data_IF_229907973393
#
_entry.id   IF_229907973393
#
_cell.length_a   1.000
_cell.length_b   1.000
_cell.length_c   1.000
_cell.angle_alpha   90.00
_cell.angle_beta   90.00
_cell.angle_gamma   90.00
#
_symmetry.space_group_name_H-M   'P 1'
#
loop_
_entity.id
_entity.type
_entity.pdbx_description
1 polymer ?
#
# COMPACT_ATOMS: atom_id res chain seq x y z
N UNK A 1 13.48 14.18 3.54
CA UNK A 1 12.94 13.45 3.46
C UNK A 1 12.31 14.12 2.47
N UNK A 2 12.18 14.20 0.88
CA UNK A 2 11.36 14.83 0.01
C UNK A 2 9.63 14.77 -0.01
N UNK A 3 9.12 14.89 -0.12
CA UNK A 3 7.07 14.45 -0.93
C UNK A 3 7.34 14.42 -2.02
N UNK A 4 7.37 13.43 -2.32
CA UNK A 4 6.86 12.83 -3.71
C UNK A 4 5.56 12.76 -4.04
N UNK A 5 4.83 12.18 -3.49
CA UNK A 5 3.64 12.40 -3.61
C UNK A 5 2.76 12.26 -1.64
N UNK A 6 1.57 13.10 -1.65
CA UNK A 6 0.84 12.97 -0.73
C UNK A 6 -0.74 12.88 -0.74
N UNK A 7 -1.53 12.24 -0.86
CA UNK A 7 -2.95 11.50 -1.46
C UNK A 7 -3.93 11.49 -0.35
N UNK A 8 -4.82 11.94 -0.31
CA UNK A 8 -5.93 11.39 0.74
C UNK A 8 -7.14 10.27 0.07
N UNK A 9 -7.18 10.02 0.47
CA UNK A 9 -8.76 9.14 0.31
C UNK A 9 -10.12 9.29 0.36
N UNK A 10 -10.49 9.22 -0.94
CA UNK A 10 -11.91 9.96 -0.87
C UNK A 10 -12.90 9.77 0.11
N UNK A 11 -12.64 9.08 1.13
CA UNK A 11 -13.59 8.82 2.23
C UNK A 11 -12.87 9.35 3.70
N UNK A 12 -11.68 9.85 3.44
CA UNK A 12 -10.59 10.92 3.93
C UNK A 12 -10.21 9.83 5.26
N UNK A 13 -10.31 8.63 4.98
CA UNK A 13 -9.63 7.46 6.47
C UNK A 13 -8.22 6.61 6.37
N UNK A 14 -7.96 7.05 5.02
CA UNK A 14 -6.60 7.10 4.58
C UNK A 14 -5.96 8.12 3.82
N UNK A 15 -4.56 8.16 4.30
CA UNK A 15 -3.22 9.15 3.43
C UNK A 15 -2.60 8.41 3.15
N UNK A 16 -2.37 8.54 1.59
CA UNK A 16 -0.77 7.94 0.96
C UNK A 16 0.06 8.54 0.99
N UNK A 17 1.58 8.00 0.93
CA UNK A 17 2.69 8.63 0.93
C UNK A 17 3.74 8.35 0.52
N UNK A 18 4.29 8.87 -0.23
CA UNK A 18 5.72 8.81 -1.09
C UNK A 18 6.29 9.82 -1.43
N UNK A 19 7.68 9.08 -0.04
CA UNK A 19 8.41 10.01 0.20
C UNK A 19 10.37 9.56 -0.47
N UNK A 20 11.29 10.21 -1.16
CA UNK A 20 12.29 10.30 -0.83
C UNK A 20 13.00 9.95 0.48
N UNK A 21 13.98 9.94 0.86
CA UNK A 21 15.02 9.94 1.60
C UNK A 21 16.67 9.60 1.28
N UNK A 22 17.40 9.66 2.41
CA UNK A 22 19.01 9.45 1.66
C UNK A 22 19.11 7.88 2.83
N UNK A 23 19.82 7.07 2.32
CA UNK A 23 20.23 6.31 3.17
C UNK A 23 21.85 6.26 3.86
N UNK A 24 21.59 5.60 4.94
CA UNK A 24 22.96 6.10 5.81
C UNK A 24 24.54 6.24 4.65
N UNK A 25 24.62 5.48 3.80
CA UNK A 25 25.56 5.04 2.76
C UNK A 25 25.73 6.09 1.62
N UNK A 26 25.01 7.52 1.82
CA UNK A 26 24.18 8.22 0.66
C UNK A 26 23.72 8.14 -0.03
N UNK A 27 22.60 6.36 -0.69
CA UNK A 27 21.87 6.68 -1.59
C UNK A 27 21.03 6.89 -1.64
N UNK A 28 20.06 7.66 -2.80
CA UNK A 28 18.33 7.90 -2.46
C UNK A 28 17.95 6.71 -2.73
N UNK A 29 16.81 6.52 -1.85
CA UNK A 29 15.66 5.90 -1.37
C UNK A 29 14.32 6.17 -1.32
N UNK A 30 13.38 5.22 -1.86
CA UNK A 30 11.73 5.83 -1.64
C UNK A 30 11.37 4.52 -0.63
N UNK A 31 10.14 5.75 -0.17
CA UNK A 31 9.77 4.81 0.49
C UNK A 31 7.96 5.01 0.57
N UNK A 32 6.75 3.76 0.38
CA UNK A 32 5.76 4.40 -0.36
C UNK A 32 4.73 3.34 1.42
N UNK A 33 4.00 4.00 1.85
CA UNK A 33 2.78 4.30 2.43
C UNK A 33 1.93 4.53 3.13
N UNK A 34 1.54 4.31 4.12
CA UNK A 34 0.12 4.73 4.34
C UNK A 34 0.66 5.68 6.01
N UNK A 35 0.13 7.13 6.13
CA UNK A 35 0.29 7.90 6.98
C UNK A 35 -0.14 7.40 8.38
N UNK A 36 0.82 7.02 9.52
CA UNK A 36 0.07 6.36 10.67
C UNK A 36 0.32 4.94 10.70
N UNK A 37 0.57 4.57 9.34
CA UNK A 37 1.00 2.61 9.71
C UNK A 37 2.45 2.64 9.47
N UNK A 38 2.96 1.53 10.00
CA UNK A 38 3.73 1.06 10.10
C UNK A 38 4.65 0.47 8.88
N UNK A 39 3.68 0.08 8.21
CA UNK A 39 4.00 -0.85 6.52
C UNK A 39 4.26 0.38 5.62
N UNK A 40 5.18 -0.21 4.92
CA UNK A 40 5.69 0.61 3.85
C UNK A 40 6.54 -0.17 2.45
N UNK A 41 6.73 0.38 1.53
CA UNK A 41 7.41 -0.69 0.71
C UNK A 41 7.82 0.60 -0.20
N UNK A 42 9.87 -0.38 -1.32
CA UNK A 42 10.33 0.18 -1.28
C UNK A 42 10.41 0.13 -2.92
N UNK A 43 11.39 0.45 -3.85
CA UNK A 43 11.64 0.53 -4.92
C UNK A 43 11.64 -0.87 -4.70
N UNK A 44 12.07 -1.83 -5.85
CA UNK A 44 12.69 -3.67 -6.47
C UNK A 44 14.44 -3.06 -6.18
N UNK A 45 15.05 -4.05 -5.57
CA UNK A 45 16.07 -3.43 -5.52
C UNK A 45 16.81 -3.32 -6.48
N UNK A 46 16.65 -4.12 -7.74
CA UNK A 46 17.38 -4.08 -9.32
C UNK A 46 17.12 -2.46 -9.68
N UNK A 47 16.00 -1.72 -9.01
CA UNK A 47 16.01 -0.06 -9.33
C UNK A 47 16.46 0.87 -8.19
N UNK A 48 16.99 0.36 -7.18
CA UNK A 48 17.53 1.38 -5.66
C UNK A 48 18.78 1.98 -6.38
N UNK A 49 18.57 3.35 -5.97
CA UNK A 49 19.47 4.38 -6.70
C UNK A 49 19.26 4.43 -8.31
N UNK A 50 18.66 4.49 -8.85
CA UNK A 50 18.08 4.46 -10.21
C UNK A 50 17.01 5.66 -10.42
N UNK A 51 16.77 6.32 -11.44
CA UNK A 51 15.75 7.19 -11.94
C UNK A 51 14.74 6.91 -12.41
N UNK A 52 14.51 5.70 -12.78
CA UNK A 52 13.22 4.91 -12.57
C UNK A 52 12.84 4.59 -11.32
N UNK A 53 13.21 4.05 -10.25
CA UNK A 53 12.35 4.03 -8.93
C UNK A 53 11.33 4.97 -9.08
N UNK A 54 11.96 6.31 -9.28
CA UNK A 54 10.21 7.65 -9.04
C UNK A 54 9.49 7.12 -9.99
N UNK A 55 9.74 6.86 -11.02
CA UNK A 55 8.33 6.72 -11.93
C UNK A 55 7.84 5.19 -11.40
N UNK A 56 8.69 4.24 -10.90
CA UNK A 56 7.75 3.22 -10.20
C UNK A 56 6.70 3.32 -9.30
N UNK A 57 7.70 4.14 -8.60
CA UNK A 57 6.57 5.07 -7.12
C UNK A 57 5.25 5.85 -7.57
N UNK A 58 5.71 6.66 -8.90
CA UNK A 58 4.28 7.30 -9.14
C UNK A 58 3.38 6.27 -9.95
N UNK A 59 3.85 4.99 -10.76
CA UNK A 59 3.04 3.73 -11.06
C UNK A 59 1.99 3.32 -10.15
N UNK A 60 2.86 2.91 -9.30
CA UNK A 60 2.68 2.32 -7.68
C UNK A 60 1.31 3.00 -7.34
N UNK A 61 1.48 4.58 -6.85
CA UNK A 61 0.54 5.10 -6.10
C UNK A 61 -0.56 5.81 -7.31
N UNK A 62 -0.39 5.87 -8.69
CA UNK A 62 -0.92 5.69 -9.40
C UNK A 62 -1.92 4.73 -9.59
N UNK A 63 -1.87 2.96 -9.57
CA UNK A 63 -2.83 2.43 -9.38
C UNK A 63 -3.35 2.10 -7.68
N UNK A 64 -2.65 2.27 -6.95
CA UNK A 64 -3.73 2.76 -5.41
C UNK A 64 -5.10 3.66 -5.89
N UNK A 65 -4.66 5.09 -6.17
CA UNK A 65 -5.46 6.28 -6.42
C UNK A 65 -6.35 5.80 -7.42
N UNK A 66 -6.28 4.91 -8.32
CA UNK A 66 -7.21 4.34 -9.24
C UNK A 66 -8.00 3.39 -9.16
N UNK A 67 -7.68 2.78 -8.15
CA UNK A 67 -8.80 1.28 -7.42
C UNK A 67 -8.26 0.70 -8.08
N UNK A 68 -6.64 0.07 -8.74
CA UNK A 68 -6.50 -0.91 -8.67
C UNK A 68 -5.74 -1.86 -7.87
N UNK A 69 -5.44 -1.53 -6.92
CA UNK A 69 -4.44 -2.09 -5.42
C UNK A 69 -5.76 -2.01 -4.79
N UNK A 70 -5.62 -3.57 -4.20
CA UNK A 70 -6.41 -3.89 -2.97
C UNK A 70 -5.92 -3.17 -1.89
N UNK A 71 -6.51 -2.50 -0.91
CA UNK A 71 -6.06 -2.33 0.50
C UNK A 71 -6.25 -3.58 1.73
N UNK A 72 -5.43 -3.49 2.55
CA UNK A 72 -5.82 -4.33 3.67
C UNK A 72 -5.38 -3.59 4.69
N UNK A 73 -6.78 -3.61 5.81
CA UNK A 73 -6.61 -3.34 7.31
C UNK A 73 -6.73 -4.65 7.75
N UNK A 74 -5.44 -4.83 8.51
CA UNK A 74 -5.49 -5.97 9.88
C UNK A 74 -5.54 -5.19 11.05
N UNK A 75 -6.32 -5.81 12.01
CA UNK A 75 -6.67 -4.92 13.76
C UNK A 75 -6.82 -6.37 14.53
N UNK A 76 -5.48 -6.81 15.00
CA UNK A 76 -5.17 -6.96 16.24
C UNK A 76 -4.94 -6.52 17.74
N UNK A 77 -5.61 -7.02 18.87
CA UNK A 77 -5.26 -6.57 19.95
C UNK A 77 -5.03 -5.08 20.43
N UNK A 78 -5.31 -4.13 19.59
CA UNK A 78 -4.76 -2.85 19.83
C UNK A 78 -3.37 -2.22 19.19
N UNK A 79 -3.43 -3.45 17.85
CA UNK A 79 -2.76 -2.77 16.64
C UNK A 79 -3.39 -2.68 15.52
N UNK A 80 -3.07 -2.17 14.76
CA UNK A 80 -3.65 -1.69 13.43
C UNK A 80 -2.29 -1.20 12.59
N UNK A 81 -2.60 -2.31 11.29
CA UNK A 81 -1.79 -2.32 10.03
C UNK A 81 -2.11 -2.22 8.93
N UNK A 82 -2.02 -0.80 8.38
CA UNK A 82 -3.09 -0.54 6.75
C UNK A 82 -1.57 -1.23 5.70
N UNK A 83 -1.46 -2.06 4.84
CA UNK A 83 -0.58 -2.28 3.69
C UNK A 83 -1.71 -2.67 2.10
N UNK A 84 -0.93 -2.99 1.25
CA UNK A 84 -1.30 -3.17 -0.29
C UNK A 84 -1.02 -5.02 -0.03
N UNK A 85 -2.19 -5.36 -0.42
CA UNK A 85 -2.13 -6.70 -0.91
C UNK A 85 -1.16 -7.49 -1.68
N UNK A 86 -0.55 -8.27 -1.43
CA UNK A 86 0.71 -9.30 -1.72
C UNK A 86 0.49 -10.35 -2.46
N UNK A 87 -0.44 -10.61 -3.13
CA UNK A 87 -0.99 -11.95 -3.36
C UNK A 87 -1.64 -12.94 -2.99
N UNK A 88 -0.79 -13.18 -1.52
CA UNK A 88 -1.74 -14.51 -0.66
C UNK A 88 -2.47 -13.25 0.88
N UNK A 89 -4.21 -13.29 0.67
CA UNK A 89 -4.98 -12.80 1.91
C UNK A 89 -4.24 -13.92 3.13
N UNK A 90 -3.25 -14.18 3.49
CA UNK A 90 -2.74 -14.99 4.26
C UNK A 90 -4.03 -15.21 5.90
N UNK A 91 -3.88 -16.29 6.18
CA UNK A 91 -5.22 -16.65 7.02
C UNK A 91 -4.91 -16.12 8.00
N UNK A 92 -5.87 -15.69 8.58
CA UNK A 92 -6.53 -14.90 9.87
C UNK A 92 -6.07 -15.62 11.26
N UNK A 93 -5.45 -15.10 11.96
CA UNK A 93 -4.88 -15.24 13.55
C UNK A 93 -6.72 -15.29 13.80
N UNK A 94 -6.32 -15.84 15.36
CA UNK A 94 -7.85 -16.28 15.74
C UNK A 94 -8.54 -15.42 16.48
N UNK A 95 -7.79 -14.05 16.43
CA UNK A 95 -8.68 -12.89 16.82
C UNK A 95 -8.32 -11.54 16.10
N UNK A 96 -7.90 -11.62 15.08
CA UNK A 96 -7.52 -10.83 13.76
C UNK A 96 -9.07 -10.31 12.90
N UNK A 97 -9.05 -9.24 12.93
CA UNK A 97 -10.39 -8.33 11.91
C UNK A 97 -9.33 -7.83 10.54
N UNK A 98 -10.41 -8.46 9.26
CA UNK A 98 -9.59 -8.36 7.96
C UNK A 98 -10.62 -6.97 7.78
N UNK A 99 -10.24 -5.93 6.95
CA UNK A 99 -11.11 -5.43 6.13
C UNK A 99 -10.30 -4.80 4.40
N UNK A 100 -10.88 -5.28 4.02
CA UNK A 100 -10.59 -5.32 2.14
C UNK A 100 -11.30 -3.90 2.03
N UNK A 101 -10.59 -3.04 1.24
CA UNK A 101 -10.56 -2.00 0.14
C UNK A 101 -10.26 -1.71 -0.22
N UNK A 102 -10.61 -0.73 -1.42
CA UNK A 102 -10.11 0.31 -2.55
C UNK A 102 -10.29 1.69 -2.47
N UNK A 103 -9.17 2.52 -2.32
CA UNK A 103 -8.65 4.07 -2.34
C UNK A 103 -9.82 4.68 -2.25
N UNK A 104 -10.78 4.77 -3.26
CA UNK A 104 -12.12 5.10 -3.47
C UNK A 104 -13.23 5.34 -1.96
N UNK A 105 -12.50 3.88 -1.23
CA UNK A 105 -13.43 3.87 0.15
C UNK A 105 -14.46 2.67 0.23
N UNK A 106 -14.22 1.82 -0.82
CA UNK A 106 -15.06 0.93 -1.72
C UNK A 106 -14.58 -0.22 -0.33
N UNK A 107 -15.78 -0.83 0.21
CA UNK A 107 -15.44 -2.08 1.05
C UNK A 107 -15.68 -3.10 0.04
N UNK A 108 -14.84 -4.31 0.74
CA UNK A 108 -14.66 -5.50 -0.46
C UNK A 108 -14.91 -6.84 0.20
N UNK A 109 -15.88 -7.80 0.39
CA UNK A 109 -15.80 -8.80 1.13
C UNK A 109 -15.11 -10.36 0.64
N UNK A 110 -14.44 -11.00 1.74
CA UNK A 110 -13.53 -11.35 1.36
C UNK A 110 -14.10 -12.60 0.41
N UNK A 111 -15.28 -12.72 0.19
CA UNK A 111 -15.97 -13.94 -0.87
C UNK A 111 -15.97 -13.06 -2.26
N UNK A 112 -16.01 -11.80 -2.30
CA UNK A 112 -16.36 -11.61 -3.69
C UNK A 112 -14.78 -11.45 -3.94
N UNK A 113 -13.79 -11.46 -3.14
CA UNK A 113 -12.43 -11.44 -3.95
C UNK A 113 -12.14 -13.18 -4.23
N UNK A 114 -12.71 -14.50 -3.60
CA UNK A 114 -12.27 -15.81 -3.73
C UNK A 114 -12.91 -16.01 -5.09
N UNK A 115 -14.37 -15.30 -5.14
CA UNK A 115 -15.51 -15.60 -6.51
C UNK A 115 -14.78 -15.03 -7.39
N UNK A 116 -13.96 -14.17 -7.90
CA UNK A 116 -13.27 -13.38 -8.74
C UNK A 116 -14.25 -12.46 -9.08
N UNK A 117 -15.53 -12.18 -7.69
CA UNK A 117 -16.34 -10.72 -8.73
C UNK A 117 -15.54 -9.61 -8.63
N UNK A 118 -14.60 -9.24 -7.98
CA UNK A 118 -13.74 -8.01 -7.94
C UNK A 118 -12.35 -8.76 -8.09
N UNK A 119 -11.66 -7.38 -9.16
CA UNK A 119 -10.17 -7.98 -9.38
C UNK A 119 -9.28 -6.91 -9.13
N UNK A 120 -7.97 -6.86 -8.75
CA UNK A 120 -7.37 -5.99 -8.40
C UNK A 120 -5.68 -6.50 -9.04
N UNK A 121 -5.12 -5.80 -9.22
CA UNK A 121 -3.53 -5.78 -9.15
C UNK A 121 -3.03 -6.27 -7.72
N UNK A 122 -2.07 -6.93 -7.76
CA UNK A 122 -1.69 -7.41 -6.99
C UNK A 122 -0.06 -6.80 -6.73
N UNK A 123 0.37 -6.46 -5.59
CA UNK A 123 1.52 -5.96 -5.69
C UNK A 123 2.73 -6.96 -6.08
N UNK A 124 3.41 -6.70 -6.62
CA UNK A 124 4.75 -7.01 -7.65
C UNK A 124 5.93 -6.89 -6.80
#
# INVERSE_FOLDING_TARGET
MTNLVTERSRDGTLTLVANEYVNLDGTPGIAIGFDGAPWHIHPPEELEGAAIAQQWARDLVADVINNRMLIVTCRDEGFEEVRLAHFEVDFKGRNESLEFRFWNGQIVSLEDLIDGKVSYVPLS
#
